data_IF_980753484384
#
_entry.id   IF_980753484384
#
_cell.length_a   1.000
_cell.length_b   1.000
_cell.length_c   1.000
_cell.angle_alpha   90.00
_cell.angle_beta   90.00
_cell.angle_gamma   90.00
#
_symmetry.space_group_name_H-M   'P 1'
#
loop_
_entity.id
_entity.type
_entity.pdbx_description
1 polymer ?
#
# COMPACT_ATOMS: atom_id res chain seq x y z
N UNK A 1 28.75 3.90 -42.64
CA UNK A 1 27.82 4.68 -41.64
C UNK A 1 27.79 2.99 -40.50
N UNK A 2 28.56 3.54 -39.29
CA UNK A 2 28.75 2.62 -38.41
C UNK A 2 27.21 2.29 -37.49
N UNK A 3 27.19 0.74 -37.03
CA UNK A 3 25.92 0.96 -36.07
C UNK A 3 26.46 0.89 -34.48
N UNK A 4 26.06 1.48 -34.00
CA UNK A 4 26.04 1.90 -32.53
C UNK A 4 25.13 0.97 -31.87
N UNK A 5 25.77 -0.24 -31.20
CA UNK A 5 25.67 -0.97 -30.29
C UNK A 5 25.80 -0.62 -28.83
N UNK A 6 24.62 -0.75 -28.18
CA UNK A 6 25.12 -0.21 -26.77
C UNK A 6 26.08 -1.65 -26.00
N UNK A 7 26.88 -1.57 -24.78
CA UNK A 7 27.18 -2.36 -24.45
C UNK A 7 26.94 -3.04 -23.46
N UNK A 8 26.31 -4.34 -23.44
CA UNK A 8 26.10 -5.39 -22.39
C UNK A 8 26.68 -5.20 -21.50
N UNK A 9 26.17 -5.28 -20.19
CA UNK A 9 26.66 -5.09 -19.24
C UNK A 9 26.53 -6.55 -18.42
N UNK A 10 27.23 -7.80 -18.43
CA UNK A 10 27.18 -8.38 -17.96
C UNK A 10 27.94 -8.58 -16.65
N UNK A 11 27.20 -9.03 -15.18
CA UNK A 11 27.96 -9.30 -13.92
C UNK A 11 28.34 -10.48 -13.93
N UNK A 12 29.60 -10.72 -14.34
CA UNK A 12 30.34 -12.22 -13.74
C UNK A 12 30.18 -12.43 -11.96
N UNK A 13 29.51 -13.10 -11.78
CA UNK A 13 29.44 -14.02 -10.39
C UNK A 13 31.04 -14.69 -10.95
N UNK A 14 31.97 -14.41 -10.09
CA UNK A 14 32.78 -15.34 -10.73
C UNK A 14 32.72 -16.54 -8.90
N UNK A 15 31.90 -17.16 -8.54
CA UNK A 15 31.69 -18.92 -8.26
C UNK A 15 31.95 -19.57 -8.80
N UNK A 16 32.76 -20.70 -9.24
CA UNK A 16 32.95 -21.57 -9.30
C UNK A 16 32.10 -22.94 -9.10
N UNK A 17 31.37 -23.48 -9.94
CA UNK A 17 30.18 -24.65 -10.05
C UNK A 17 31.26 -25.65 -9.73
N UNK A 18 31.10 -26.14 -8.79
CA UNK A 18 30.88 -27.79 -8.67
C UNK A 18 30.12 -28.55 -8.48
N UNK A 19 30.03 -28.94 -9.57
CA UNK A 19 29.16 -29.75 -10.10
C UNK A 19 29.24 -31.27 -8.96
N UNK A 20 28.30 -31.12 -7.56
CA UNK A 20 27.42 -32.67 -7.34
C UNK A 20 25.93 -32.35 -7.13
N UNK A 21 25.40 -33.71 -7.62
CA UNK A 21 23.34 -33.52 -7.68
C UNK A 21 23.33 -33.30 -5.94
N UNK A 22 22.42 -32.29 -6.24
CA UNK A 22 21.72 -31.60 -5.08
C UNK A 22 20.13 -32.04 -5.55
N UNK A 23 19.60 -33.11 -5.22
CA UNK A 23 18.25 -33.75 -6.05
C UNK A 23 17.25 -32.59 -5.35
N UNK A 24 16.61 -32.54 -6.10
CA UNK A 24 15.36 -31.98 -6.55
C UNK A 24 14.33 -31.81 -4.78
N UNK A 25 14.93 -31.60 -4.06
CA UNK A 25 14.06 -31.65 -2.81
C UNK A 25 13.71 -30.12 -2.43
N UNK A 26 12.23 -29.92 -2.90
CA UNK A 26 11.40 -29.29 -3.29
C UNK A 26 11.74 -28.49 -1.30
N UNK A 27 11.99 -27.41 -1.30
CA UNK A 27 12.35 -26.66 -0.24
C UNK A 27 11.06 -26.70 0.37
N UNK A 28 10.41 -26.84 1.56
CA UNK A 28 8.99 -26.50 1.55
C UNK A 28 8.74 -25.01 2.22
N UNK A 29 7.26 -24.47 1.60
CA UNK A 29 6.97 -23.33 1.77
C UNK A 29 7.07 -22.60 3.14
N UNK A 30 8.13 -21.81 3.19
CA UNK A 30 8.53 -21.16 5.06
C UNK A 30 8.22 -19.83 4.36
N UNK A 31 7.76 -19.27 3.98
CA UNK A 31 6.86 -17.71 4.08
C UNK A 31 7.62 -17.50 5.32
N UNK A 32 8.17 -15.76 5.26
CA UNK A 32 8.03 -15.19 6.68
C UNK A 32 6.89 -15.01 7.17
N UNK A 33 6.58 -15.05 8.76
CA UNK A 33 5.33 -14.73 9.34
C UNK A 33 5.57 -13.84 10.33
N UNK A 34 4.74 -13.17 10.51
CA UNK A 34 4.43 -12.28 11.80
C UNK A 34 4.29 -12.90 13.10
N UNK A 35 5.41 -12.33 13.88
CA UNK A 35 5.24 -13.01 15.61
C UNK A 35 4.87 -12.14 16.66
N UNK A 36 3.81 -11.37 16.01
CA UNK A 36 2.79 -10.59 16.80
C UNK A 36 1.85 -11.08 17.56
N UNK A 37 1.68 -10.92 18.93
CA UNK A 37 0.38 -11.25 19.17
C UNK A 37 -0.83 -10.60 18.35
N UNK A 38 -1.69 -11.79 18.14
CA UNK A 38 -3.13 -11.40 17.18
C UNK A 38 -4.11 -10.04 17.92
N UNK A 39 -4.24 -8.73 17.64
CA UNK A 39 -5.27 -8.38 18.35
C UNK A 39 -6.22 -7.79 17.37
N UNK A 40 -7.57 -8.26 17.95
CA UNK A 40 -8.86 -7.82 16.81
C UNK A 40 -10.18 -7.36 17.61
N UNK A 41 -10.86 -6.73 16.83
CA UNK A 41 -11.84 -5.86 17.69
C UNK A 41 -11.48 -4.49 18.91
N UNK A 42 -10.30 -4.22 18.92
CA UNK A 42 -9.93 -3.48 19.84
C UNK A 42 -11.27 -2.00 19.79
N UNK A 43 -11.78 -1.73 19.03
CA UNK A 43 -12.54 -0.63 19.27
C UNK A 43 -13.69 -0.73 19.93
N UNK A 44 -14.49 -0.12 20.66
CA UNK A 44 -15.48 -0.48 21.12
C UNK A 44 -17.06 -0.45 20.29
N UNK A 45 -17.99 -1.69 20.43
CA UNK A 45 -19.11 -1.95 20.08
C UNK A 45 -19.94 -0.80 19.57
N UNK A 46 -20.00 -0.33 20.31
CA UNK A 46 -20.95 1.23 20.86
C UNK A 46 -20.24 2.45 19.66
N UNK A 47 -19.06 2.47 19.30
CA UNK A 47 -18.69 3.63 18.17
C UNK A 47 -18.77 2.60 16.32
N UNK A 48 -19.33 1.22 16.30
CA UNK A 48 -19.56 1.25 15.25
C UNK A 48 -21.04 2.28 14.72
N UNK A 49 -21.77 2.48 15.86
CA UNK A 49 -22.90 3.64 15.42
C UNK A 49 -22.24 4.88 14.92
N UNK A 50 -21.37 5.40 14.99
CA UNK A 50 -20.48 6.60 14.55
C UNK A 50 -20.72 6.19 12.82
N UNK A 51 -20.08 5.50 12.55
CA UNK A 51 -19.55 4.96 11.00
C UNK A 51 -21.47 5.06 10.35
N UNK A 52 -22.16 4.19 11.01
CA UNK A 52 -23.61 3.88 10.20
C UNK A 52 -24.33 5.32 10.27
N UNK A 53 -23.86 6.16 11.02
CA UNK A 53 -24.27 7.29 11.18
C UNK A 53 -23.74 8.24 9.74
N UNK A 54 -22.47 8.48 9.49
CA UNK A 54 -21.67 8.89 8.41
C UNK A 54 -22.03 8.34 7.22
N UNK A 55 -22.91 7.59 7.26
CA UNK A 55 -22.91 6.92 5.64
C UNK A 55 -23.64 7.64 4.77
N UNK A 56 -24.28 8.99 4.65
CA UNK A 56 -24.68 9.97 3.65
C UNK A 56 -23.71 10.75 3.78
N UNK A 57 -23.01 11.15 4.84
CA UNK A 57 -21.84 12.14 5.06
C UNK A 57 -20.66 11.45 3.97
N UNK A 58 -20.21 10.23 3.89
CA UNK A 58 -19.70 9.79 2.89
C UNK A 58 -19.89 9.85 2.07
N UNK A 59 -21.01 9.60 1.31
CA UNK A 59 -21.73 9.69 -0.04
C UNK A 59 -21.33 10.75 -0.36
N UNK A 60 -21.48 11.79 -0.09
CA UNK A 60 -21.18 13.16 -0.22
C UNK A 60 -19.82 13.52 -0.48
N UNK A 61 -19.34 13.07 0.33
CA UNK A 61 -17.77 13.62 1.09
C UNK A 61 -16.67 12.95 0.43
N UNK A 62 -16.86 11.48 0.22
CA UNK A 62 -15.85 10.18 0.47
C UNK A 62 -16.01 9.98 -1.17
N UNK A 63 -17.29 9.49 -1.67
CA UNK A 63 -17.51 8.62 -3.32
C UNK A 63 -16.82 9.67 -3.98
N UNK A 64 -17.03 10.95 -3.71
CA UNK A 64 -16.74 11.97 -5.25
C UNK A 64 -15.19 11.83 -5.30
N UNK A 65 -14.74 11.50 -4.57
CA UNK A 65 -13.13 11.37 -4.69
C UNK A 65 -12.42 10.20 -5.75
N UNK A 66 -13.68 9.31 -6.02
CA UNK A 66 -13.64 8.28 -6.96
C UNK A 66 -13.61 8.86 -8.48
N UNK A 67 -12.97 7.93 -9.22
CA UNK A 67 -13.13 8.29 -10.60
C UNK A 67 -14.71 7.37 -11.12
N UNK A 68 -15.26 7.86 -11.85
CA UNK A 68 -16.40 7.31 -12.43
C UNK A 68 -15.93 6.40 -13.33
N UNK A 69 -16.60 4.87 -13.54
CA UNK A 69 -15.87 3.93 -14.28
C UNK A 69 -16.49 3.37 -15.27
N UNK A 70 -16.39 3.33 -16.50
CA UNK A 70 -17.21 3.02 -17.82
C UNK A 70 -17.37 1.59 -17.81
N UNK A 71 -16.74 0.40 -17.17
CA UNK A 71 -16.71 -0.82 -16.40
C UNK A 71 -15.54 -1.59 -15.96
N UNK A 72 -15.71 -1.63 -14.68
CA UNK A 72 -14.49 -2.27 -13.85
C UNK A 72 -15.34 -3.38 -12.72
N UNK A 73 -15.32 -4.06 -12.61
CA UNK A 73 -15.38 -5.26 -11.47
C UNK A 73 -13.88 -6.19 -11.56
N UNK A 74 -13.21 -5.90 -10.25
CA UNK A 74 -12.62 -6.68 -9.62
C UNK A 74 -12.79 -7.14 -8.37
N UNK A 75 -12.79 -8.27 -8.04
CA UNK A 75 -12.60 -8.84 -6.63
C UNK A 75 -11.06 -9.10 -5.79
N UNK A 76 -10.73 -8.06 -5.80
CA UNK A 76 -9.21 -8.85 -5.12
C UNK A 76 -9.59 -8.20 -3.48
N UNK A 77 -8.99 -9.31 -2.34
CA UNK A 77 -9.66 -9.03 -0.99
C UNK A 77 -8.58 -7.93 -0.61
N UNK A 78 -9.30 -6.49 0.03
CA UNK A 78 -8.51 -5.38 0.90
C UNK A 78 -8.28 -5.59 1.82
N UNK A 79 -7.89 -4.94 2.95
CA UNK A 79 -7.46 -4.75 4.02
C UNK A 79 -8.78 -4.16 5.13
N UNK A 80 -9.67 -3.10 4.03
CA UNK A 80 -11.18 -2.64 4.35
C UNK A 80 -12.28 -3.84 4.47
N UNK A 81 -12.11 -4.60 4.38
CA UNK A 81 -12.95 -6.09 4.09
C UNK A 81 -12.89 -6.33 5.80
N UNK A 82 -12.26 -6.13 6.93
CA UNK A 82 -11.93 -6.29 8.26
C UNK A 82 -12.21 -5.52 8.89
N UNK A 83 -12.51 -4.28 8.55
CA UNK A 83 -12.91 -3.01 9.35
C UNK A 83 -14.52 -3.09 9.87
N UNK A 84 -14.74 -2.49 11.19
CA UNK A 84 -15.71 -3.26 12.20
C UNK A 84 -16.41 -1.93 11.68
N UNK A 85 -17.56 -1.64 11.57
CA UNK A 85 -18.73 -0.86 11.33
C UNK A 85 -18.44 -0.05 9.71
N UNK A 86 -17.48 -0.31 8.78
CA UNK A 86 -17.42 -0.45 7.74
C UNK A 86 -16.93 -1.25 6.20
N UNK A 87 -16.74 -2.36 7.07
CA UNK A 87 -16.73 -3.49 5.82
C UNK A 87 -18.21 -3.63 4.93
N UNK A 88 -17.65 -4.34 4.03
CA UNK A 88 -18.85 -5.21 3.01
C UNK A 88 -19.31 -6.27 3.40
N UNK A 89 -20.77 -6.34 4.32
CA UNK A 89 -20.89 -7.95 5.06
C UNK A 89 -21.74 -8.79 3.65
N UNK A 90 -21.71 -8.02 2.62
CA UNK A 90 -22.49 -8.99 1.05
C UNK A 90 -21.58 -9.02 0.40
N UNK A 91 -20.38 -8.54 0.06
CA UNK A 91 -19.36 -8.46 -1.20
C UNK A 91 -20.04 -7.47 -2.02
N UNK A 92 -21.40 -6.77 -2.08
CA UNK A 92 -21.81 -6.18 -2.45
C UNK A 92 -23.38 -5.32 -1.88
N UNK A 93 -22.84 -5.23 -0.31
CA UNK A 93 -23.40 -3.99 0.40
C UNK A 93 -23.75 -2.64 -0.97
N UNK A 94 -24.96 -1.77 -0.32
CA UNK A 94 -25.17 -0.45 -0.62
C UNK A 94 -24.56 0.62 -0.22
N UNK A 95 -24.21 0.61 0.90
CA UNK A 95 -23.26 1.16 2.10
C UNK A 95 -22.85 2.13 1.60
N UNK A 96 -22.22 3.12 1.41
CA UNK A 96 -21.24 4.22 1.09
C UNK A 96 -20.04 3.76 1.28
N UNK A 97 -19.21 3.04 2.39
CA UNK A 97 -18.44 2.62 2.89
C UNK A 97 -17.76 1.34 2.26
N UNK A 98 -18.78 0.22 1.54
CA UNK A 98 -18.94 -0.28 0.84
C UNK A 98 -18.33 -0.50 -0.76
N UNK A 99 -19.07 0.65 -1.17
CA UNK A 99 -19.07 1.29 -2.59
C UNK A 99 -17.70 1.36 -2.84
N UNK A 100 -16.93 2.49 -1.54
CA UNK A 100 -15.23 2.86 -1.68
C UNK A 100 -14.81 1.92 -1.75
N UNK A 101 -14.94 0.84 -0.66
CA UNK A 101 -14.13 0.15 -0.35
C UNK A 101 -13.50 -0.97 -1.73
N UNK A 102 -14.89 -1.29 -2.60
CA UNK A 102 -14.98 -1.94 -3.75
C UNK A 102 -14.40 -0.92 -4.81
N UNK A 103 -14.76 0.03 -5.00
CA UNK A 103 -13.93 0.87 -6.12
C UNK A 103 -12.53 1.26 -5.94
N UNK A 104 -12.83 1.57 -5.14
CA UNK A 104 -10.96 1.71 -4.35
C UNK A 104 -10.03 1.06 -4.79
N UNK A 105 -10.63 -0.92 -4.97
CA UNK A 105 -9.86 -2.30 -5.26
C UNK A 105 -9.84 -2.33 -6.41
N UNK A 106 -10.87 -1.65 -7.25
CA UNK A 106 -10.83 -1.85 -8.43
C UNK A 106 -9.80 -0.44 -9.07
N UNK A 107 -9.59 0.40 -8.80
CA UNK A 107 -8.83 1.72 -8.88
C UNK A 107 -7.46 0.73 -8.79
N UNK A 108 -7.01 0.53 -7.28
CA UNK A 108 -5.63 -0.23 -7.58
C UNK A 108 -5.31 -1.27 -8.44
N UNK A 109 -6.35 -2.21 -8.72
CA UNK A 109 -6.32 -3.42 -9.76
C UNK A 109 -5.30 -2.71 -10.62
N UNK A 110 -5.67 -1.94 -11.11
CA UNK A 110 -5.21 -1.20 -12.87
C UNK A 110 -3.65 -0.73 -12.66
N UNK A 111 -3.15 -0.20 -11.11
CA UNK A 111 -1.94 -0.11 -10.69
C UNK A 111 -0.88 -1.12 -11.22
N UNK A 112 -1.01 -2.31 -11.02
CA UNK A 112 -0.41 -3.44 -10.38
C UNK A 112 -0.28 -4.01 -12.09
N UNK A 113 -1.55 -3.71 -12.89
CA UNK A 113 -1.79 -4.33 -14.08
C UNK A 113 -0.89 -3.69 -15.55
N UNK A 114 -0.57 -2.26 -14.66
CA UNK A 114 -0.40 -1.42 -15.80
C UNK A 114 1.65 -1.58 -15.73
N UNK A 115 2.19 -1.47 -14.33
CA UNK A 115 3.52 -2.28 -14.11
C UNK A 115 4.06 -3.73 -14.43
N UNK A 116 3.37 -4.62 -13.96
CA UNK A 116 3.64 -5.58 -14.44
C UNK A 116 3.74 -5.55 -16.06
N UNK A 117 2.92 -5.36 -16.85
CA UNK A 117 2.92 -5.41 -18.14
C UNK A 117 3.60 -4.29 -18.87
N UNK A 118 3.96 -3.23 -18.00
CA UNK A 118 5.56 -2.42 -18.69
C UNK A 118 6.78 -3.14 -18.46
N UNK A 119 6.70 -4.30 -16.93
CA UNK A 119 8.02 -4.53 -16.91
C UNK A 119 8.36 -5.84 -17.51
N UNK A 120 7.26 -6.51 -17.72
CA UNK A 120 7.10 -8.02 -18.82
C UNK A 120 7.70 -7.20 -20.39
N UNK A 121 7.13 -6.54 -20.52
CA UNK A 121 7.58 -5.72 -21.98
C UNK A 121 8.66 -5.23 -22.15
N UNK A 122 9.49 -5.06 -21.13
CA UNK A 122 10.96 -4.09 -20.83
C UNK A 122 11.91 -5.05 -21.06
N UNK A 123 11.80 -6.32 -20.72
CA UNK A 123 12.65 -7.60 -20.90
C UNK A 123 14.13 -7.44 -19.95
N UNK A 124 13.84 -6.23 -18.59
CA UNK A 124 14.72 -5.57 -18.28
C UNK A 124 15.05 -6.41 -16.74
N UNK A 125 13.88 -7.22 -16.25
CA UNK A 125 13.76 -8.04 -14.93
C UNK A 125 13.35 -9.65 -15.48
N UNK A 126 13.52 -10.58 -14.43
CA UNK A 126 13.10 -11.92 -13.97
C UNK A 126 11.58 -12.28 -14.20
N UNK A 127 10.52 -12.35 -14.57
CA UNK A 127 9.26 -11.85 -14.57
C UNK A 127 8.75 -13.28 -13.50
N UNK A 128 9.53 -14.35 -13.85
CA UNK A 128 9.38 -15.80 -13.02
C UNK A 128 9.69 -15.82 -11.88
N UNK A 129 10.49 -14.80 -11.24
CA UNK A 129 10.95 -14.95 -10.23
C UNK A 129 10.27 -13.42 -9.04
N UNK A 130 9.82 -12.48 -10.34
CA UNK A 130 8.65 -11.35 -9.69
C UNK A 130 7.32 -12.17 -9.05
N UNK A 131 6.84 -12.85 -9.80
CA UNK A 131 5.58 -13.68 -10.02
C UNK A 131 5.42 -14.72 -8.66
N UNK A 132 6.86 -15.38 -8.82
CA UNK A 132 7.41 -16.00 -7.37
C UNK A 132 7.08 -15.47 -6.12
N UNK A 133 7.51 -14.29 -5.77
CA UNK A 133 7.44 -13.49 -5.30
C UNK A 133 6.35 -12.95 -4.69
N UNK A 134 5.41 -12.38 -5.57
CA UNK A 134 3.71 -11.41 -5.22
C UNK A 134 3.02 -13.21 -4.67
N UNK A 135 3.59 -14.48 -5.76
CA UNK A 135 2.49 -15.41 -4.70
C UNK A 135 3.27 -15.95 -3.34
N UNK A 136 4.49 -15.52 -2.84
CA UNK A 136 4.53 -15.64 -1.35
C UNK A 136 4.13 -14.49 -0.74
N UNK A 137 4.29 -13.20 -1.54
CA UNK A 137 3.93 -12.16 0.00
C UNK A 137 1.85 -12.28 -0.11
N UNK A 138 1.37 -12.88 -1.03
CA UNK A 138 0.13 -12.84 -1.24
C UNK A 138 -0.53 -13.79 -0.11
N UNK A 139 0.13 -14.92 -0.50
CA UNK A 139 0.31 -16.20 0.66
C UNK A 139 0.69 -16.20 2.05
N UNK A 140 1.71 -14.95 2.50
CA UNK A 140 1.75 -14.83 3.62
C UNK A 140 0.72 -13.50 4.14
N UNK A 141 0.12 -12.80 3.62
CA UNK A 141 -0.77 -11.72 3.67
C UNK A 141 0.21 -10.76 4.49
N UNK A 142 -0.81 -10.19 5.44
CA UNK A 142 0.15 -9.04 6.29
C UNK A 142 -0.74 -8.51 7.25
N UNK A 143 0.00 -8.18 8.74
CA UNK A 143 -0.94 -8.08 9.80
C UNK A 143 -0.56 -6.13 9.90
N UNK A 144 -1.35 -5.34 9.57
CA UNK A 144 -1.35 -3.92 9.87
C UNK A 144 -1.49 -3.11 11.33
N UNK A 145 -1.96 -4.75 11.97
CA UNK A 145 -2.09 -4.29 13.20
C UNK A 145 -3.14 -3.19 13.80
N UNK A 146 -4.15 -3.05 13.05
CA UNK A 146 -5.17 -2.13 12.82
C UNK A 146 -6.48 -3.11 13.87
N UNK A 147 -6.20 -3.91 14.07
CA UNK A 147 -7.26 -4.55 15.32
C UNK A 147 -8.99 -4.61 14.82
N UNK A 148 -9.08 -4.45 13.47
CA UNK A 148 -10.23 -4.10 13.08
C UNK A 148 -11.29 -2.93 13.18
N UNK A 149 -10.12 -1.95 13.57
CA UNK A 149 -10.99 -0.65 14.35
C UNK A 149 -10.62 0.50 13.17
N UNK A 150 -12.11 0.97 12.48
CA UNK A 150 -11.64 2.07 11.38
C UNK A 150 -10.79 3.01 11.53
N UNK A 151 -10.48 3.69 13.12
CA UNK A 151 -9.97 4.86 13.45
C UNK A 151 -8.69 4.12 13.43
N UNK A 152 -8.00 3.50 13.48
CA UNK A 152 -6.29 2.18 13.01
C UNK A 152 -6.51 2.66 11.78
N UNK A 153 -7.32 1.70 11.20
CA UNK A 153 -7.45 1.35 9.75
C UNK A 153 -7.12 2.70 8.95
N UNK A 154 -8.24 3.89 8.85
CA UNK A 154 -8.06 4.79 8.30
C UNK A 154 -7.09 5.80 8.60
N UNK A 155 -6.51 5.64 9.49
CA UNK A 155 -5.17 6.52 9.92
C UNK A 155 -4.11 5.83 8.75
N UNK A 156 -3.82 4.36 9.49
CA UNK A 156 -2.81 3.40 8.76
C UNK A 156 -2.58 3.21 6.96
N UNK A 157 -4.39 3.83 6.08
CA UNK A 157 -4.54 4.32 4.71
C UNK A 157 -4.07 5.61 4.37
N UNK A 158 -4.11 6.21 5.17
CA UNK A 158 -4.04 7.73 5.31
C UNK A 158 -2.57 7.69 4.91
N UNK A 159 -1.16 7.18 5.93
CA UNK A 159 -0.08 7.14 5.37
C UNK A 159 0.05 6.61 4.68
N UNK A 160 -0.06 5.38 4.38
CA UNK A 160 0.35 4.44 2.94
C UNK A 160 0.21 5.31 1.67
N UNK A 161 -1.16 5.55 1.65
CA UNK A 161 -1.15 6.22 0.38
C UNK A 161 -0.61 7.70 0.04
N UNK A 162 -0.04 7.93 1.17
CA UNK A 162 1.55 9.54 1.22
C UNK A 162 2.22 8.76 0.80
N UNK A 163 2.88 7.56 1.20
CA UNK A 163 3.54 7.30 1.12
C UNK A 163 4.20 6.43 -0.39
N UNK A 164 3.39 5.77 -0.95
CA UNK A 164 3.23 5.64 -2.41
C UNK A 164 2.83 6.43 -3.19
N UNK A 165 2.46 7.51 -2.98
CA UNK A 165 1.85 9.04 -3.75
C UNK A 165 3.65 9.65 -4.10
N UNK A 166 4.29 9.23 -2.88
CA UNK A 166 5.79 10.22 -2.77
C UNK A 166 6.39 8.92 -3.64
N UNK A 167 6.66 8.05 -3.49
CA UNK A 167 7.19 6.65 -4.08
C UNK A 167 7.15 6.67 -5.46
N UNK A 168 5.76 6.74 -6.24
CA UNK A 168 5.46 6.52 -7.43
C UNK A 168 5.74 7.80 -8.29
N UNK A 169 5.48 9.33 -7.54
CA UNK A 169 6.13 10.51 -8.26
C UNK A 169 7.44 10.53 -8.12
N UNK A 170 8.27 10.60 -7.18
CA UNK A 170 9.85 10.04 -7.46
C UNK A 170 10.31 9.08 -8.25
N UNK A 171 9.88 7.82 -8.61
CA UNK A 171 9.79 7.32 -9.43
C UNK A 171 9.52 7.58 -11.41
N UNK A 172 8.91 8.42 -11.00
CA UNK A 172 8.24 9.14 -12.24
C UNK A 172 9.59 10.33 -12.87
N UNK A 173 9.70 10.93 -11.62
CA UNK A 173 10.93 12.17 -11.99
C UNK A 173 12.46 11.42 -12.65
N UNK A 174 12.46 10.44 -12.03
CA UNK A 174 13.81 9.19 -12.10
C UNK A 174 13.51 9.10 -13.64
N UNK A 175 12.93 8.49 -13.82
CA UNK A 175 12.41 7.99 -15.17
C UNK A 175 12.48 8.20 -15.97
N UNK A 176 11.82 10.00 -16.16
CA UNK A 176 12.15 11.07 -17.02
C UNK A 176 13.35 11.63 -17.07
N UNK A 177 14.13 11.89 -15.96
CA UNK A 177 15.78 12.00 -15.69
C UNK A 177 16.33 11.16 -16.70
N UNK A 178 15.72 9.67 -17.09
CA UNK A 178 16.45 8.86 -17.81
C UNK A 178 16.33 9.06 -18.87
N UNK A 179 15.30 9.70 -19.48
CA UNK A 179 14.53 9.92 -20.91
C UNK A 179 13.56 8.68 -21.38
N UNK A 180 13.21 7.66 -19.75
CA UNK A 180 11.94 7.01 -20.20
C UNK A 180 10.51 7.81 -19.99
N UNK A 181 10.25 8.43 -20.76
CA UNK A 181 9.31 9.43 -20.75
C UNK A 181 7.62 8.72 -20.33
N UNK A 182 7.79 7.27 -21.27
CA UNK A 182 6.55 6.34 -21.00
C UNK A 182 6.09 5.50 -19.02
N UNK A 183 7.51 5.53 -18.79
CA UNK A 183 7.09 4.82 -17.60
C UNK A 183 7.27 6.41 -16.23
N UNK A 184 7.41 7.68 -16.67
CA UNK A 184 7.33 8.89 -16.30
C UNK A 184 5.62 8.99 -16.10
N UNK A 185 5.25 9.19 -17.46
CA UNK A 185 4.18 8.98 -17.19
C UNK A 185 2.78 8.07 -16.63
N UNK A 186 3.57 7.10 -16.44
CA UNK A 186 2.59 5.27 -16.02
C UNK A 186 3.03 5.49 -14.33
N UNK A 187 4.06 5.98 -13.93
CA UNK A 187 4.27 6.69 -12.85
C UNK A 187 3.17 7.87 -11.83
N UNK A 188 3.65 8.55 -13.09
CA UNK A 188 2.81 9.85 -12.35
C UNK A 188 1.07 9.61 -12.83
N UNK A 189 0.70 9.12 -13.32
CA UNK A 189 -0.67 8.00 -13.35
C UNK A 189 -1.18 7.90 -12.31
N UNK A 190 -0.20 7.16 -11.58
CA UNK A 190 -0.09 6.26 -10.94
C UNK A 190 -0.47 6.99 -9.11
N UNK A 191 0.59 8.05 -9.12
CA UNK A 191 0.98 8.65 -8.01
C UNK A 191 -0.25 9.80 -8.23
N UNK A 192 -1.43 10.66 -9.27
CA UNK A 192 -2.34 11.01 -9.27
C UNK A 192 -3.82 10.42 -9.11
N UNK A 193 -3.73 8.67 -8.33
CA UNK A 193 -4.31 8.22 -7.91
C UNK A 193 -3.84 7.97 -6.58
N UNK A 194 -3.10 7.89 -5.83
CA UNK A 194 -3.03 7.54 -4.82
C UNK A 194 -3.09 8.74 -3.87
N UNK A 195 -2.90 10.43 -4.58
CA UNK A 195 -3.18 11.46 -4.24
C UNK A 195 -4.78 11.88 -3.52
N UNK A 196 -5.41 11.31 -4.45
CA UNK A 196 -7.05 11.12 -4.27
C UNK A 196 -7.32 10.39 -3.11
N UNK A 197 -6.86 9.25 -3.31
CA UNK A 197 -6.86 7.87 -2.23
C UNK A 197 -6.84 9.01 -0.89
N UNK A 198 -5.09 9.38 -0.73
CA UNK A 198 -5.03 9.93 0.44
C UNK A 198 -5.76 11.20 0.96
N UNK A 199 -6.37 12.16 0.06
CA UNK A 199 -7.54 13.43 0.27
C UNK A 199 -8.82 12.82 0.84
N UNK A 200 -9.16 11.40 -0.12
CA UNK A 200 -10.30 10.60 1.15
C UNK A 200 -9.89 10.18 2.02
N UNK A 201 -9.07 10.05 2.76
CA UNK A 201 -8.68 9.25 3.72
C UNK A 201 -8.24 9.95 4.74
N UNK A 202 -7.97 10.84 4.43
CA UNK A 202 -7.50 12.32 5.53
C UNK A 202 -8.90 12.61 5.98
N UNK A 203 -9.77 12.94 4.84
CA UNK A 203 -10.73 13.40 5.21
C UNK A 203 -11.76 12.89 6.37
N UNK A 204 -11.60 11.49 6.24
CA UNK A 204 -12.53 10.52 6.96
C UNK A 204 -11.93 10.84 8.37
N UNK A 205 -10.53 10.90 8.31
CA UNK A 205 -10.00 11.33 10.02
C UNK A 205 -10.00 12.65 10.33
N UNK A 206 -10.26 13.26 9.78
CA UNK A 206 -10.51 14.83 10.20
C UNK A 206 -12.04 14.80 10.78
N UNK A 207 -12.90 14.16 9.77
CA UNK A 207 -14.59 14.08 10.46
C UNK A 207 -14.10 12.74 11.65
N UNK A 208 -13.59 12.17 11.89
CA UNK A 208 -12.95 11.65 13.09
C UNK A 208 -12.82 12.25 14.27
N UNK A 209 -11.58 13.45 13.79
CA UNK A 209 -11.27 14.15 15.16
C UNK A 209 -12.46 15.23 15.27
N UNK A 210 -13.57 15.65 14.58
CA UNK A 210 -14.53 16.41 14.92
C UNK A 210 -15.29 15.99 16.08
N UNK A 211 -15.75 14.48 15.80
CA UNK A 211 -16.89 13.91 16.30
C UNK A 211 -16.57 12.93 17.86
N UNK A 212 -15.08 12.55 17.22
CA UNK A 212 -14.43 11.76 18.89
C UNK A 212 -12.98 11.92 18.94
N UNK A 213 -12.43 13.22 18.90
CA UNK A 213 -11.43 13.59 19.02
C UNK A 213 -10.47 13.20 19.73
N UNK A 214 -10.81 12.85 21.37
CA UNK A 214 -10.11 11.99 22.26
C UNK A 214 -9.72 10.28 21.51
N UNK A 215 -11.12 9.90 21.25
CA UNK A 215 -10.56 8.38 20.32
C UNK A 215 -9.72 8.27 19.40
N UNK A 216 -9.90 9.26 18.42
CA UNK A 216 -9.23 9.80 16.93
C UNK A 216 -7.53 9.88 17.27
N UNK A 217 -7.18 10.73 18.48
CA UNK A 217 -5.84 10.83 18.97
C UNK A 217 -5.38 9.81 19.67
N UNK A 218 -5.85 8.87 20.58
CA UNK A 218 -5.20 8.16 21.12
C UNK A 218 -4.95 6.87 19.94
N UNK A 219 -6.33 6.75 18.97
CA UNK A 219 -6.20 5.83 17.70
C UNK A 219 -4.48 6.32 16.97
N UNK A 220 -4.30 7.45 16.55
CA UNK A 220 -3.08 7.91 15.85
C UNK A 220 -1.85 7.83 16.76
N UNK A 221 -1.78 7.92 18.18
CA UNK A 221 -0.75 7.81 18.60
C UNK A 221 -0.50 6.12 19.04
N UNK A 222 -1.40 5.27 18.81
CA UNK A 222 -1.42 4.02 18.92
C UNK A 222 -0.42 3.27 17.67
N UNK A 223 -1.21 3.91 16.38
CA UNK A 223 -0.59 3.65 15.34
C UNK A 223 1.19 4.25 15.22
N UNK A 224 0.85 5.37 15.72
CA UNK A 224 2.95 6.00 16.11
C UNK A 224 3.53 4.83 16.62
N UNK A 225 3.31 4.38 17.55
CA UNK A 225 4.06 3.61 18.68
C UNK A 225 4.26 2.20 18.28
N UNK A 226 3.59 1.75 17.05
CA UNK A 226 3.00 0.28 16.39
C UNK A 226 4.45 0.13 15.41
N UNK A 227 4.30 1.64 14.74
CA UNK A 227 5.29 2.26 13.90
C UNK A 227 4.52 1.25 12.29
N UNK A 228 4.37 2.48 11.71
CA UNK A 228 3.28 1.93 10.03
C UNK A 228 4.20 1.28 9.27
N UNK A 229 3.87 -0.44 9.51
CA UNK A 229 4.40 -1.56 8.51
C UNK A 229 4.07 -1.25 7.27
N UNK A 230 4.97 -1.40 6.44
CA UNK A 230 4.73 -1.44 5.28
C UNK A 230 4.09 -2.97 4.45
N UNK A 231 2.78 -2.92 3.63
CA UNK A 231 2.12 -3.82 3.41
C UNK A 231 3.06 -4.67 2.62
N UNK A 232 3.87 -4.97 2.04
CA UNK A 232 5.10 -5.94 1.31
C UNK A 232 6.21 -6.03 2.73
N UNK A 233 6.26 -5.99 3.93
CA UNK A 233 7.38 -6.24 5.29
C UNK A 233 7.91 -7.12 4.96
N UNK A 234 7.01 -8.63 4.13
CA UNK A 234 6.90 -10.48 4.47
C UNK A 234 7.60 -10.09 3.16
N UNK A 235 8.25 -9.51 2.24
CA UNK A 235 8.24 -10.09 0.78
C UNK A 235 9.62 -10.84 0.55
N UNK A 236 9.25 -11.86 0.27
CA UNK A 236 10.36 -12.92 -0.12
C UNK A 236 10.26 -13.76 -1.57
N UNK A 237 11.41 -13.94 -2.01
CA UNK A 237 11.74 -14.23 -3.35
C UNK A 237 12.23 -15.85 -3.65
N UNK A 238 12.21 -16.54 -2.20
CA UNK A 238 12.47 -17.81 -2.11
C UNK A 238 14.24 -18.15 -1.69
N UNK A 239 15.21 -16.91 -1.96
CA UNK A 239 16.21 -17.32 -1.79
C UNK A 239 16.84 -16.49 -0.36
N UNK A 240 16.10 -15.41 -0.19
CA UNK A 240 16.73 -14.21 1.05
C UNK A 240 15.47 -13.71 1.66
N UNK A 241 15.50 -14.15 3.12
CA UNK A 241 14.84 -13.95 4.09
C UNK A 241 14.67 -12.61 4.37
N UNK A 242 15.78 -11.57 3.83
CA UNK A 242 15.93 -10.11 4.48
C UNK A 242 15.59 -9.18 2.87
N UNK A 243 15.24 -9.95 1.76
CA UNK A 243 15.18 -8.94 0.46
C UNK A 243 14.14 -7.94 1.04
N UNK A 244 13.12 -7.60 1.24
CA UNK A 244 12.81 -6.09 1.78
C UNK A 244 13.87 -5.17 2.41
N UNK A 245 14.09 -5.74 3.47
CA UNK A 245 15.58 -4.98 4.04
C UNK A 245 16.88 -4.43 3.42
N UNK A 246 16.75 -5.85 2.31
CA UNK A 246 18.29 -5.41 1.16
C UNK A 246 17.52 -4.32 -0.24
N UNK A 247 16.35 -4.33 -0.42
CA UNK A 247 15.67 -3.80 -1.34
C UNK A 247 14.91 -2.27 -0.71
N UNK A 248 14.86 -1.92 0.63
CA UNK A 248 15.31 -0.60 1.18
C UNK A 248 16.29 -0.13 1.21
N UNK A 249 17.37 -0.65 1.89
CA UNK A 249 18.78 -0.42 1.33
C UNK A 249 19.06 0.07 0.35
N UNK A 250 19.13 -0.47 -0.72
CA UNK A 250 19.55 -0.05 -2.52
C UNK A 250 18.71 1.26 -2.48
N UNK A 251 17.31 1.24 -1.74
CA UNK A 251 16.18 2.38 -2.56
C UNK A 251 16.30 3.52 -1.18
N UNK A 252 17.79 4.02 -0.43
CA UNK A 252 17.47 4.25 0.85
C UNK A 252 17.35 5.94 1.19
N UNK A 253 16.52 6.49 0.26
CA UNK A 253 15.66 7.40 0.20
C UNK A 253 14.62 7.63 0.25
N UNK A 254 14.06 6.04 0.99
CA UNK A 254 12.83 5.96 1.29
C UNK A 254 12.19 6.35 2.83
N UNK A 255 13.70 6.01 3.51
CA UNK A 255 13.48 6.86 5.18
C UNK A 255 12.82 7.84 5.04
N UNK A 256 13.41 8.86 4.55
CA UNK A 256 13.13 10.28 4.55
C UNK A 256 11.28 10.33 4.52
N UNK A 257 10.87 9.15 3.82
CA UNK A 257 9.52 9.42 3.17
C UNK A 257 8.49 9.14 4.45
N UNK A 258 8.80 8.20 5.47
CA UNK A 258 7.65 8.07 6.22
C UNK A 258 7.64 9.34 7.47
N UNK A 259 9.45 9.78 7.62
CA UNK A 259 9.04 10.57 8.34
C UNK A 259 8.81 12.42 8.60
N UNK A 260 8.86 12.30 6.82
CA UNK A 260 7.74 13.41 5.99
C UNK A 260 6.72 13.48 6.39
N UNK A 261 6.33 12.30 5.78
CA UNK A 261 4.56 12.06 5.73
C UNK A 261 3.86 12.44 7.68
N UNK A 262 4.86 11.71 8.60
CA UNK A 262 4.91 12.00 9.74
C UNK A 262 4.60 13.51 9.77
N UNK A 263 5.37 14.40 9.68
CA UNK A 263 5.35 15.41 10.10
C UNK A 263 4.34 16.11 9.42
N UNK A 264 4.35 16.19 8.51
CA UNK A 264 2.72 17.02 7.45
C UNK A 264 1.53 16.05 8.00
N UNK A 265 1.40 15.06 8.30
CA UNK A 265 -0.01 14.83 9.09
C UNK A 265 -0.07 15.74 10.70
N UNK A 266 0.85 15.12 11.58
CA UNK A 266 1.11 16.25 12.37
C UNK A 266 0.89 17.57 12.44
N UNK A 267 1.21 17.88 11.38
CA UNK A 267 1.12 19.97 11.27
C UNK A 267 -0.66 19.73 10.75
N UNK A 268 -0.78 18.77 9.72
CA UNK A 268 -1.78 19.36 8.54
C UNK A 268 -3.51 18.85 10.22
N UNK A 269 -3.03 17.94 11.02
CA UNK A 269 -4.03 17.48 11.89
C UNK A 269 -3.83 18.13 13.05
N UNK A 270 -2.45 18.71 13.18
CA UNK A 270 -2.61 19.50 14.92
C UNK A 270 -2.01 21.05 14.39
N UNK A 271 -2.66 21.81 14.67
CA UNK A 271 -2.04 23.31 14.27
C UNK A 271 -2.04 24.38 15.46
N UNK A 272 -1.47 25.24 15.72
CA UNK A 272 -1.33 26.47 17.18
C UNK A 272 -1.97 25.74 18.58
N UNK A 273 -1.58 24.54 18.73
CA UNK A 273 -1.44 23.65 19.93
C UNK A 273 -2.77 23.14 20.38
N UNK A 274 -3.27 22.82 19.21
CA UNK A 274 -4.92 22.38 19.26
C UNK A 274 -5.37 21.44 17.85
N UNK A 275 -5.79 20.43 18.17
CA UNK A 275 -6.11 19.82 16.66
C UNK A 275 -6.87 20.34 15.84
N UNK A 276 -6.74 20.09 14.72
CA UNK A 276 -7.60 21.28 14.01
C UNK A 276 -9.39 20.71 14.01
N UNK A 277 -10.16 21.31 14.56
CA UNK A 277 -11.94 21.22 14.60
C UNK A 277 -12.58 21.16 13.09
#
# INVERSE_FOLDING_TARGET
MASLRSPKFYMASTLKSGSKELENLKKPFMPPREVHVQVTHSMPPQKIEIFKSLENWAEENILIHLKPVEKSSSHLSNHAEYLDGVRDETGASPTSWAIWTRAWTAEENRHGDLLNKYLYLSGRVDMRQIEKTIQYLIGSGMDPRTENSPYLGFIYTSFQERATFISHGNTARLAKEHGDIKLAQICGTIASDEKRHETAYTKIVEKLFEIDPDGTVMAFADMMRKKISMPAHLMYDGLMTIFLTTFQLLHSGLGSTLQRTMQIYWSSWWADGRWIS
#
